data_IF_147496434052
#
_entry.id   IF_147496434052
#
_cell.length_a   1.000
_cell.length_b   1.000
_cell.length_c   1.000
_cell.angle_alpha   90.00
_cell.angle_beta   90.00
_cell.angle_gamma   90.00
#
_symmetry.space_group_name_H-M   'P 1'
#
loop_
_entity.id
_entity.type
_entity.pdbx_description
1 polymer ?
#
# COMPACT_ATOMS: atom_id res chain seq x y z
N UNK A 1 0.34 5.81 -11.58
CA UNK A 1 -0.11 5.85 -10.55
C UNK A 1 0.94 6.14 -9.53
N UNK A 2 0.54 7.01 -8.47
CA UNK A 2 2.00 7.47 -7.63
C UNK A 2 2.58 6.44 -6.56
N UNK A 3 1.91 5.74 -6.38
CA UNK A 3 2.10 4.85 -5.26
C UNK A 3 2.81 3.04 -5.72
N UNK A 4 3.78 2.75 -5.67
CA UNK A 4 4.34 1.86 -5.92
C UNK A 4 4.48 0.39 -4.86
N UNK A 5 4.49 -0.84 -5.19
CA UNK A 5 4.93 -1.86 -3.97
C UNK A 5 6.15 -1.76 -3.86
N UNK A 6 5.99 -1.81 -2.10
CA UNK A 6 7.06 -1.57 -0.85
C UNK A 6 7.06 -0.18 -0.48
N UNK A 7 6.48 0.64 -0.67
CA UNK A 7 5.88 2.10 -0.74
C UNK A 7 5.47 1.79 1.34
N UNK A 8 5.48 2.59 1.96
CA UNK A 8 4.77 2.53 3.17
C UNK A 8 3.84 3.79 2.75
N UNK A 9 2.49 3.77 3.75
CA UNK A 9 1.42 4.44 2.63
C UNK A 9 0.48 4.58 4.36
N UNK A 10 0.09 5.14 4.88
CA UNK A 10 -1.21 5.62 5.73
C UNK A 10 -2.61 6.08 4.75
N UNK A 11 -3.98 5.41 5.34
CA UNK A 11 -5.38 5.38 5.08
C UNK A 11 -5.69 6.73 5.37
N UNK A 12 -6.23 7.83 4.37
CA UNK A 12 -6.79 9.08 4.51
C UNK A 12 -8.30 8.95 4.96
N UNK A 13 -8.71 7.99 4.31
CA UNK A 13 -10.16 7.97 4.47
C UNK A 13 -10.58 6.58 4.45
N UNK A 14 -12.02 6.35 4.89
CA UNK A 14 -12.45 4.85 4.96
C UNK A 14 -12.61 4.42 6.51
N UNK A 15 -12.54 3.03 6.25
CA UNK A 15 -12.79 2.06 7.61
C UNK A 15 -11.67 2.14 8.78
N UNK A 16 -10.60 2.08 8.02
CA UNK A 16 -9.07 2.08 8.05
C UNK A 16 -8.05 3.57 8.52
N UNK A 17 -8.55 4.04 8.27
CA UNK A 17 -8.36 5.85 8.60
C UNK A 17 -7.21 6.05 9.28
N UNK A 18 -6.14 6.19 9.23
CA UNK A 18 -5.29 6.38 10.75
C UNK A 18 -4.39 5.26 10.55
N UNK A 19 -4.57 4.59 9.91
CA UNK A 19 -3.63 2.75 9.84
C UNK A 19 -2.74 3.23 8.73
N UNK A 20 -1.78 2.28 9.11
CA UNK A 20 -0.02 2.79 8.02
C UNK A 20 0.20 0.92 8.00
N UNK A 21 1.06 0.96 6.86
CA UNK A 21 1.03 -0.39 6.33
C UNK A 21 2.04 -0.22 5.26
N UNK A 22 2.50 -1.61 4.80
CA UNK A 22 3.60 -1.46 3.31
C UNK A 22 2.59 -1.98 2.47
N UNK A 23 3.05 -1.49 0.97
CA UNK A 23 2.06 -1.96 -0.36
C UNK A 23 2.61 -3.44 -0.17
N UNK A 24 1.97 -4.30 -1.05
CA UNK A 24 2.28 -5.63 -0.70
C UNK A 24 1.97 -5.95 -2.55
N UNK A 25 0.88 -5.08 -2.93
CA UNK A 25 1.05 -5.42 -4.42
C UNK A 25 0.31 -3.76 -4.85
N UNK A 26 0.30 -3.43 -6.28
CA UNK A 26 -0.15 -2.44 -6.86
C UNK A 26 -0.82 -2.78 -8.27
N UNK A 27 -2.01 -2.39 -8.19
CA UNK A 27 -2.89 -2.68 -9.33
C UNK A 27 -3.14 -1.26 -10.14
N UNK A 28 -2.37 -0.95 -11.59
CA UNK A 28 -2.45 0.25 -11.67
C UNK A 28 -3.64 0.55 -12.76
N UNK A 29 -4.31 -1.15 -12.99
CA UNK A 29 -5.32 -0.84 -14.14
C UNK A 29 -6.72 -0.83 -13.62
N UNK A 30 -6.63 -1.17 -12.42
CA UNK A 30 -7.77 -1.14 -11.23
C UNK A 30 -8.29 0.37 -10.48
N UNK A 31 -6.56 1.03 -10.24
CA UNK A 31 -6.66 2.44 -9.36
C UNK A 31 -6.19 1.90 -8.29
N UNK A 32 -6.08 0.80 -7.75
CA UNK A 32 -5.83 -0.08 -6.39
C UNK A 32 -4.54 -0.73 -5.67
N UNK A 33 -4.50 -0.54 -4.36
CA UNK A 33 -3.18 -0.94 -3.79
C UNK A 33 -3.89 -1.80 -2.74
N UNK A 34 -2.95 -2.94 -2.49
CA UNK A 34 -2.83 -3.85 -1.21
C UNK A 34 -2.06 -3.37 -0.59
N UNK A 35 -2.42 -3.00 0.57
CA UNK A 35 -1.86 -2.57 1.73
C UNK A 35 -2.02 -3.65 3.03
N UNK A 36 -0.77 -4.05 3.60
CA UNK A 36 -0.98 -5.12 4.61
C UNK A 36 -1.04 -4.81 6.01
N UNK A 37 -2.26 -5.43 6.71
CA UNK A 37 -3.04 -5.11 8.00
C UNK A 37 -4.22 -4.42 7.39
N UNK A 38 -4.43 -3.72 6.20
CA UNK A 38 -5.70 -2.71 6.08
C UNK A 38 -6.69 -3.19 5.17
N UNK A 39 -7.55 -2.79 5.29
CA UNK A 39 -8.92 -3.62 4.87
C UNK A 39 -9.44 -4.57 4.56
N UNK A 40 -9.19 -5.71 6.06
CA UNK A 40 -9.14 -7.25 5.97
C UNK A 40 -11.03 -7.22 6.20
N UNK A 41 -11.02 -8.55 5.15
CA UNK A 41 -12.22 -9.18 4.95
C UNK A 41 -12.47 -10.47 4.98
N UNK A 42 -13.27 -11.02 6.03
CA UNK A 42 -13.58 -12.47 6.45
C UNK A 42 -13.93 -12.66 4.51
N UNK A 43 -13.41 -14.03 4.01
CA UNK A 43 -13.58 -14.67 3.33
C UNK A 43 -13.97 -16.52 3.65
N UNK A 44 -15.27 -16.86 3.74
CA UNK A 44 -15.57 -18.14 3.46
C UNK A 44 -14.36 -19.15 2.15
N UNK A 45 -13.55 -19.68 2.76
CA UNK A 45 -12.94 -21.36 2.13
C UNK A 45 -13.44 -21.74 2.00
N UNK A 46 -13.80 -22.86 0.49
CA UNK A 46 -14.11 -23.76 1.00
C UNK A 46 -13.08 -25.12 1.07
N UNK A 47 -13.23 -26.02 2.32
CA UNK A 47 -12.73 -26.89 1.42
C UNK A 47 -11.98 -27.49 0.57
N UNK A 48 -10.84 -28.02 0.25
CA UNK A 48 -10.38 -28.36 -1.16
C UNK A 48 -8.91 -28.70 -1.15
N UNK A 49 -8.26 -29.63 -2.29
CA UNK A 49 -7.16 -29.30 -2.63
C UNK A 49 -6.61 -27.96 -2.45
N UNK A 50 -5.28 -27.94 -2.15
CA UNK A 50 -4.67 -26.71 -2.44
C UNK A 50 -3.00 -27.54 -3.28
N UNK A 51 -2.78 -26.34 -4.15
CA UNK A 51 -0.92 -27.19 -4.68
C UNK A 51 -0.05 -27.02 -3.24
N UNK A 52 -0.25 -27.17 -1.78
CA UNK A 52 0.62 -28.20 -0.54
C UNK A 52 -0.46 -28.58 0.43
N UNK A 53 -1.11 -29.42 -0.60
CA UNK A 53 -1.96 -30.41 0.90
C UNK A 53 -3.65 -29.86 0.97
N UNK A 54 -4.55 -30.83 1.12
CA UNK A 54 -5.94 -30.32 2.07
C UNK A 54 -5.76 -29.16 3.22
N UNK A 55 -6.23 -27.73 2.67
CA UNK A 55 -6.83 -26.98 3.51
C UNK A 55 -8.06 -27.34 4.69
N UNK A 56 -7.97 -27.76 5.39
CA UNK A 56 -9.57 -27.31 6.37
C UNK A 56 -9.77 -26.49 5.75
N UNK A 57 -10.88 -26.34 5.65
CA UNK A 57 -12.11 -25.27 5.09
C UNK A 57 -12.32 -24.29 6.38
N UNK A 58 -12.93 -23.14 5.92
CA UNK A 58 -13.14 -22.23 7.12
C UNK A 58 -13.50 -21.02 6.92
N UNK A 59 -13.55 -20.02 7.73
CA UNK A 59 -13.17 -17.98 7.62
C UNK A 59 -11.95 -17.79 7.98
N UNK A 60 -11.46 -17.20 6.55
CA UNK A 60 -10.05 -17.24 6.49
C UNK A 60 -9.91 -15.39 6.53
N UNK A 61 -9.32 -14.22 7.05
CA UNK A 61 -9.26 -13.27 7.20
C UNK A 61 -8.14 -12.72 5.98
N UNK A 62 -8.49 -11.82 5.21
CA UNK A 62 -7.48 -11.47 4.42
C UNK A 62 -7.66 -10.11 3.94
N UNK A 63 -6.57 -9.23 3.28
CA UNK A 63 -6.53 -8.24 2.87
C UNK A 63 -7.23 -8.02 1.85
N UNK A 64 -8.09 -6.93 1.26
CA UNK A 64 -8.37 -6.75 0.35
C UNK A 64 -8.00 -5.23 -0.18
N UNK A 65 -7.73 -4.70 -1.72
CA UNK A 65 -7.58 -3.72 -1.81
C UNK A 65 -8.32 -2.73 -2.05
N UNK A 66 -7.50 -1.33 -1.40
CA UNK A 66 -7.82 -0.18 -1.64
C UNK A 66 -7.57 0.79 -2.58
N UNK A 67 -8.61 2.01 -2.95
CA UNK A 67 -8.72 2.52 -3.80
C UNK A 67 -7.02 3.47 -3.74
N UNK A 68 -6.54 3.57 -4.25
CA UNK A 68 -5.25 4.63 -4.30
C UNK A 68 -5.40 5.93 -3.63
N UNK A 69 -6.47 6.49 -4.14
CA UNK A 69 -7.14 8.33 -3.49
C UNK A 69 -6.99 7.85 -2.19
N UNK A 70 -7.65 7.11 -1.38
CA UNK A 70 -7.76 6.78 -0.11
C UNK A 70 -6.33 6.87 0.75
N UNK A 71 -5.14 6.41 0.25
CA UNK A 71 -3.68 6.62 0.88
C UNK A 71 -2.48 7.51 0.59
N UNK A 72 -2.01 7.44 1.48
CA UNK A 72 -1.08 8.86 1.02
C UNK A 72 0.64 8.52 1.67
N UNK A 73 1.48 8.66 1.49
CA UNK A 73 2.84 8.10 1.23
C UNK A 73 3.10 8.52 2.08
N UNK A 74 4.09 7.57 3.20
CA UNK A 74 4.53 8.18 4.70
C UNK A 74 6.35 7.54 4.02
N UNK A 75 7.09 9.09 4.55
CA UNK A 75 8.16 8.80 5.02
C UNK A 75 8.87 8.80 5.90
N UNK A 76 9.69 8.16 6.45
CA UNK A 76 10.74 8.35 7.78
C UNK A 76 11.79 9.96 7.27
N UNK A 77 11.30 10.82 8.65
CA UNK A 77 12.46 11.95 8.60
C UNK A 77 13.12 12.74 9.52
N UNK A 78 14.23 12.41 10.11
CA UNK A 78 14.56 12.52 11.50
C UNK A 78 13.71 12.19 12.20
N UNK A 79 13.84 10.67 12.14
CA UNK A 79 13.10 9.61 12.79
C UNK A 79 11.28 9.66 13.42
N UNK A 80 10.71 10.87 12.32
CA UNK A 80 9.84 11.13 12.17
C UNK A 80 8.53 10.71 11.14
N UNK A 81 7.70 10.09 11.47
CA UNK A 81 6.73 9.46 9.87
C UNK A 81 6.03 10.85 10.02
N UNK A 82 6.91 11.22 8.32
CA UNK A 82 5.78 12.02 7.74
C UNK A 82 4.68 11.54 6.37
N UNK A 83 3.41 12.18 6.56
CA UNK A 83 2.95 11.60 5.62
C UNK A 83 3.03 12.73 4.49
N UNK A 84 2.63 12.91 3.22
CA UNK A 84 3.38 13.78 2.73
C UNK A 84 2.84 13.23 1.02
N UNK A 85 2.29 13.98 0.27
CA UNK A 85 2.14 14.01 -1.03
C UNK A 85 3.05 13.52 -1.83
N UNK A 86 3.36 12.81 -3.07
CA UNK A 86 4.12 12.27 -4.28
C UNK A 86 4.47 13.69 -5.36
N UNK A 87 5.40 14.03 -5.43
CA UNK A 87 5.77 15.00 -6.94
C UNK A 87 7.33 13.96 -7.31
N UNK A 88 7.85 14.72 -8.40
CA UNK A 88 9.21 14.86 -9.50
C UNK A 88 9.58 15.43 -9.84
N UNK A 89 11.13 15.13 -9.57
CA UNK A 89 12.42 16.41 -9.71
C UNK A 89 13.06 14.89 -11.15
N UNK A 90 14.19 16.10 -11.68
CA UNK A 90 14.85 15.13 -12.36
C UNK A 90 16.28 15.60 -11.78
N UNK A 91 17.25 13.96 -11.51
CA UNK A 91 18.47 14.19 -10.97
C UNK A 91 19.73 15.04 -12.09
N UNK A 92 20.72 15.27 -11.71
CA UNK A 92 21.79 15.46 -12.77
C UNK A 92 21.52 14.86 -14.01
N UNK A 93 21.89 13.53 -13.73
CA UNK A 93 21.61 13.15 -14.80
C UNK A 93 20.82 12.37 -15.80
N UNK A 94 19.19 13.46 -15.43
CA UNK A 94 18.42 13.47 -16.58
C UNK A 94 17.30 12.43 -15.98
N UNK A 95 17.71 11.70 -14.79
CA UNK A 95 16.38 10.24 -14.62
C UNK A 95 15.40 11.35 -13.61
N UNK A 96 13.94 10.78 -13.97
CA UNK A 96 13.17 11.09 -13.06
C UNK A 96 12.78 10.54 -12.10
N UNK A 97 13.23 11.02 -11.09
CA UNK A 97 12.85 10.96 -9.79
C UNK A 97 11.33 11.18 -8.63
N UNK A 98 10.88 10.28 -7.94
CA UNK A 98 10.01 10.62 -7.09
C UNK A 98 10.80 11.17 -6.16
N UNK A 99 9.70 12.31 -5.56
CA UNK A 99 10.06 12.95 -4.25
C UNK A 99 9.07 13.30 -3.41
N UNK A 100 9.25 13.38 -1.92
CA UNK A 100 8.61 13.53 -0.94
C UNK A 100 7.90 15.25 -0.78
N UNK A 101 7.03 15.51 -1.49
CA UNK A 101 6.87 17.01 -1.55
C UNK A 101 7.54 17.82 -0.19
N UNK A 102 6.78 17.30 0.99
CA UNK A 102 7.01 18.00 2.29
C UNK A 102 8.24 17.48 3.06
N UNK A 103 8.96 16.77 2.79
CA UNK A 103 10.07 16.76 3.17
C UNK A 103 11.61 17.30 2.01
N UNK A 104 11.38 16.54 0.67
CA UNK A 104 12.41 17.29 -0.16
C UNK A 104 13.14 15.80 -0.52
N UNK A 105 12.94 14.76 0.33
CA UNK A 105 13.53 13.93 0.01
C UNK A 105 13.22 12.41 -1.39
N UNK A 106 14.48 11.76 -1.71
CA UNK A 106 13.79 11.04 -2.78
C UNK A 106 13.07 9.62 -2.57
N UNK A 107 12.42 8.93 -2.98
CA UNK A 107 11.68 8.07 -2.64
C UNK A 107 12.25 6.66 -3.53
#
# INVERSE_FOLDING_TARGET
MKIKKGDTVQVITGKDKGKQGKVIAAYPRDERVLVEGVNRVKKHTKAGPTAGGSQAGGIVTTEAPIHVSNVQLVVEKDGNKVVTRVGYRFDDEGNKIRVAKRTGEDI
#
